data_IF_576386642267
#
_entry.id   IF_576386642267
#
_cell.length_a   1.000
_cell.length_b   1.000
_cell.length_c   1.000
_cell.angle_alpha   90.00
_cell.angle_beta   90.00
_cell.angle_gamma   90.00
#
_symmetry.space_group_name_H-M   'P 1'
#
loop_
_entity.id
_entity.type
_entity.pdbx_description
1 polymer ?
#
# COMPACT_ATOMS: atom_id res chain seq x y z
N UNK A 1 0.55 6.93 -10.90
CA UNK A 1 -0.24 6.00 -11.61
C UNK A 1 -1.72 6.54 -11.47
N UNK A 2 -2.27 6.21 -12.44
CA UNK A 2 -4.17 6.48 -12.99
C UNK A 2 -4.57 4.89 -13.23
N UNK A 3 -6.20 5.42 -12.55
CA UNK A 3 -6.96 4.37 -12.69
C UNK A 3 -6.61 4.24 -14.22
N UNK A 4 -6.76 2.76 -14.73
CA UNK A 4 -6.78 2.27 -15.84
C UNK A 4 -7.93 1.81 -16.14
N UNK A 5 -8.45 1.03 -17.74
CA UNK A 5 -9.25 0.86 -17.64
C UNK A 5 -9.13 -0.89 -17.84
N UNK A 6 -7.88 -1.27 -18.03
CA UNK A 6 -6.71 -2.06 -18.24
C UNK A 6 -5.71 -2.65 -17.19
N UNK A 7 -5.90 -3.51 -15.83
CA UNK A 7 -5.21 -3.91 -14.76
C UNK A 7 -4.12 -4.38 -15.36
N UNK A 8 -3.61 -4.70 -16.11
CA UNK A 8 -2.48 -4.85 -16.86
C UNK A 8 -1.51 -4.05 -17.23
N UNK A 9 -2.06 -2.14 -17.22
CA UNK A 9 -0.99 -1.41 -17.20
C UNK A 9 -0.49 -0.98 -15.58
N UNK A 10 -1.43 -0.95 -14.92
CA UNK A 10 -1.63 -0.87 -13.37
C UNK A 10 -0.78 -1.68 -12.68
N UNK A 11 -0.41 -3.20 -13.38
CA UNK A 11 0.33 -3.84 -12.83
C UNK A 11 1.80 -3.78 -13.66
N UNK A 12 1.73 -3.10 -14.69
CA UNK A 12 3.03 -3.21 -15.25
C UNK A 12 3.65 -1.94 -14.49
N UNK A 13 2.91 -0.57 -14.74
CA UNK A 13 3.34 0.59 -13.78
C UNK A 13 4.14 0.02 -12.56
N UNK A 14 3.03 -0.57 -12.18
CA UNK A 14 3.81 -1.34 -10.26
C UNK A 14 5.13 -2.18 -10.08
N UNK A 15 4.16 -3.44 -10.77
CA UNK A 15 5.60 -3.61 -11.12
C UNK A 15 7.69 -3.34 -11.50
N UNK A 16 7.02 -2.43 -12.09
CA UNK A 16 8.54 -1.73 -12.60
C UNK A 16 8.98 -0.50 -11.55
N UNK A 17 7.64 -0.11 -10.61
CA UNK A 17 8.36 0.78 -9.99
C UNK A 17 8.50 -0.18 -8.23
N UNK A 18 8.44 -1.39 -8.51
CA UNK A 18 9.29 -2.35 -6.93
C UNK A 18 10.19 -2.52 -7.48
N UNK A 19 10.66 -3.22 -9.03
CA UNK A 19 11.99 -3.01 -9.50
C UNK A 19 13.08 -2.23 -9.48
N UNK A 20 12.44 -1.21 -9.31
CA UNK A 20 13.04 0.47 -9.05
C UNK A 20 13.27 0.17 -7.87
N UNK A 21 13.05 0.09 -6.51
CA UNK A 21 13.00 0.02 -5.40
C UNK A 21 14.25 -0.98 -4.82
N UNK A 22 13.73 -2.41 -5.66
CA UNK A 22 14.61 -3.28 -5.16
C UNK A 22 16.26 -3.19 -6.12
N UNK A 23 16.21 -2.80 -6.96
CA UNK A 23 17.58 -2.03 -7.55
C UNK A 23 18.23 -1.10 -6.38
N UNK A 24 17.58 0.00 -6.39
CA UNK A 24 18.15 1.05 -5.14
C UNK A 24 18.73 0.26 -3.94
N UNK A 25 17.79 -0.12 -3.23
CA UNK A 25 17.94 -1.46 -2.42
C UNK A 25 19.15 -1.93 -2.67
N UNK A 26 19.15 -2.58 -3.60
CA UNK A 26 20.90 -3.19 -3.48
C UNK A 26 22.04 -2.55 -3.79
N UNK A 27 21.84 -1.60 -4.11
CA UNK A 27 22.97 -0.50 -4.03
C UNK A 27 23.27 0.25 -2.77
N UNK A 28 22.21 0.51 -1.59
CA UNK A 28 22.47 0.64 -0.12
C UNK A 28 23.40 0.19 0.57
N UNK A 29 23.88 -1.16 0.19
CA UNK A 29 24.45 -1.38 1.26
C UNK A 29 25.82 -1.16 1.05
N UNK A 30 26.49 -0.93 -0.11
CA UNK A 30 27.77 -0.36 -0.59
C UNK A 30 28.07 1.04 -0.38
N UNK A 31 27.11 2.08 0.14
CA UNK A 31 27.15 2.81 -0.27
C UNK A 31 27.54 3.35 2.05
N UNK A 32 28.12 4.78 1.75
CA UNK A 32 28.28 5.02 3.44
C UNK A 32 27.59 5.62 4.13
N UNK A 33 27.56 5.71 5.86
CA UNK A 33 26.17 5.47 6.57
C UNK A 33 25.40 6.78 6.16
N UNK A 34 26.07 7.71 6.37
CA UNK A 34 25.08 8.98 5.95
C UNK A 34 24.16 9.14 4.57
N UNK A 35 24.48 8.84 3.54
CA UNK A 35 23.94 8.08 2.58
C UNK A 35 22.99 7.09 2.47
N UNK A 36 23.50 6.15 3.22
CA UNK A 36 22.56 5.36 3.32
C UNK A 36 21.27 5.29 4.63
N UNK A 37 21.20 6.17 5.49
CA UNK A 37 20.04 6.84 6.28
C UNK A 37 19.14 6.71 5.30
N UNK A 38 19.58 8.04 4.33
CA UNK A 38 18.91 9.11 3.47
C UNK A 38 18.24 7.80 2.63
N UNK A 39 19.04 7.58 2.10
CA UNK A 39 17.99 6.22 0.74
C UNK A 39 17.24 5.09 1.72
N UNK A 40 17.49 4.51 2.90
CA UNK A 40 16.40 4.06 3.17
C UNK A 40 15.22 4.55 3.73
N UNK A 41 15.07 5.82 3.99
CA UNK A 41 14.31 6.72 4.40
C UNK A 41 13.55 7.16 2.77
N UNK A 42 14.29 7.55 2.16
CA UNK A 42 13.67 7.40 0.39
C UNK A 42 13.01 6.11 0.39
N UNK A 43 13.10 4.93 0.42
CA UNK A 43 12.84 3.46 0.16
C UNK A 43 11.62 3.36 1.12
N UNK A 44 11.72 3.32 2.20
CA UNK A 44 10.53 3.40 2.89
C UNK A 44 9.38 4.40 2.96
N UNK A 45 9.09 5.20 2.14
CA UNK A 45 8.57 6.85 1.84
C UNK A 45 7.53 6.45 0.80
N UNK A 46 8.87 5.54 -0.29
CA UNK A 46 8.79 5.67 -1.67
C UNK A 46 7.50 3.98 -1.95
N UNK A 47 7.65 2.87 -0.83
CA UNK A 47 7.32 2.00 -0.82
C UNK A 47 5.52 2.15 -0.09
N UNK A 48 5.63 3.37 0.52
CA UNK A 48 4.15 3.54 1.45
C UNK A 48 3.90 4.32 0.14
N UNK A 49 3.62 5.45 -0.67
CA UNK A 49 3.39 6.03 -1.22
C UNK A 49 3.08 5.19 -2.67
N UNK A 50 4.30 4.45 -3.01
CA UNK A 50 3.57 3.41 -3.92
C UNK A 50 2.20 2.34 -3.20
N UNK A 51 2.01 1.59 -2.05
CA UNK A 51 0.85 1.32 -1.74
C UNK A 51 0.01 1.72 -1.42
N UNK A 52 -0.22 3.13 -1.35
CA UNK A 52 -1.52 4.09 -1.06
C UNK A 52 -1.74 3.72 -2.62
N UNK A 53 -1.17 4.49 -3.64
CA UNK A 53 -1.50 4.84 -4.76
C UNK A 53 -1.76 3.53 -5.81
N UNK A 54 -1.42 1.99 -5.41
CA UNK A 54 -1.57 1.26 -6.16
C UNK A 54 -3.31 0.87 -5.32
N UNK A 55 -3.03 0.83 -4.26
CA UNK A 55 -4.25 0.19 -3.60
C UNK A 55 -5.71 1.51 -4.16
N UNK A 56 -5.21 2.83 -3.38
CA UNK A 56 -6.39 3.61 -4.50
C UNK A 56 -7.04 3.15 -6.16
N UNK A 57 -5.59 3.38 -6.74
CA UNK A 57 -6.07 3.31 -8.51
C UNK A 57 -6.89 2.07 -8.61
N UNK A 58 -6.51 0.57 -8.07
CA UNK A 58 -6.65 -0.41 -8.39
C UNK A 58 -8.25 -0.55 -7.78
N UNK A 59 -8.46 0.26 -6.96
CA UNK A 59 -10.38 0.46 -6.12
C UNK A 59 -11.13 1.01 -7.07
N UNK A 60 -10.39 2.22 -7.64
CA UNK A 60 -11.12 3.09 -8.76
C UNK A 60 -11.44 2.06 -9.67
N UNK A 61 -10.21 1.64 -10.44
CA UNK A 61 -10.50 0.70 -12.12
C UNK A 61 -11.23 -0.47 -11.34
N UNK A 62 -11.62 -1.12 -10.66
CA UNK A 62 -12.50 -2.06 -10.30
C UNK A 62 -13.67 -1.47 -10.41
N UNK A 63 -13.95 -0.53 -9.65
CA UNK A 63 -15.96 0.52 -9.27
C UNK A 63 -15.65 0.61 -11.07
N UNK A 64 -14.80 1.21 -11.24
CA UNK A 64 -14.74 1.04 -13.20
C UNK A 64 -14.87 0.15 -14.31
N UNK A 65 -14.82 -1.07 -13.83
CA UNK A 65 -15.17 -2.29 -14.03
C UNK A 65 -14.78 -2.29 -15.03
N UNK A 66 -12.86 -2.11 -14.82
CA UNK A 66 -11.46 -2.61 -15.70
C UNK A 66 -11.71 -3.81 -16.09
N UNK A 67 -10.79 -4.21 -16.85
CA UNK A 67 -10.10 -5.52 -17.64
C UNK A 67 -9.59 -5.84 -16.82
N UNK A 68 -9.29 -7.42 -16.49
CA UNK A 68 -8.34 -8.35 -15.77
C UNK A 68 -7.27 -8.30 -16.55
N UNK A 69 -6.16 -9.02 -16.34
CA UNK A 69 -4.46 -8.97 -16.86
C UNK A 69 -5.44 -9.94 -18.56
N UNK A 70 -5.95 -10.84 -17.72
CA UNK A 70 -6.58 -11.98 -19.11
C UNK A 70 -7.54 -11.20 -19.59
N UNK A 71 -7.90 -9.90 -19.45
CA UNK A 71 -9.01 -9.49 -20.36
C UNK A 71 -10.35 -9.48 -20.00
N UNK A 72 -10.78 -10.50 -19.21
CA UNK A 72 -12.04 -10.31 -18.76
C UNK A 72 -12.41 -9.33 -17.93
N UNK A 73 -13.78 -8.76 -18.13
CA UNK A 73 -14.55 -7.06 -17.85
C UNK A 73 -14.55 -7.59 -16.37
N UNK A 74 -14.67 -7.01 -14.77
CA UNK A 74 -14.86 -7.25 -13.51
C UNK A 74 -16.03 -6.62 -14.14
N UNK A 75 -16.93 -7.14 -12.92
CA UNK A 75 -18.70 -6.82 -12.88
C UNK A 75 -18.84 -6.32 -11.24
N UNK A 76 -19.04 -5.17 -11.03
CA UNK A 76 -19.97 -5.30 -10.16
C UNK A 76 -21.63 -4.43 -9.63
N UNK A 77 -21.98 -4.52 -8.93
CA UNK A 77 -23.17 -4.38 -8.59
C UNK A 77 -23.86 -2.92 -8.95
N UNK A 78 -22.72 -1.62 -8.68
CA UNK A 78 -23.08 0.06 -8.46
C UNK A 78 -22.17 0.16 -9.89
N UNK A 79 -22.83 1.35 -10.89
CA UNK A 79 -22.48 2.04 -11.57
C UNK A 79 -22.25 3.29 -11.07
N UNK A 80 -21.16 3.27 -10.75
CA UNK A 80 -20.91 5.09 -10.18
C UNK A 80 -19.94 5.68 -11.14
N UNK A 81 -20.51 7.32 -11.17
CA UNK A 81 -20.00 7.83 -12.29
C UNK A 81 -18.53 8.18 -11.98
N UNK A 82 -18.27 9.82 -12.10
CA UNK A 82 -17.03 10.15 -12.06
C UNK A 82 -16.17 9.56 -10.62
N UNK A 83 -14.72 10.32 -11.06
CA UNK A 83 -14.19 10.14 -9.85
C UNK A 83 -14.70 10.48 -8.12
N UNK A 84 -14.77 11.50 -8.63
CA UNK A 84 -15.34 12.16 -7.23
C UNK A 84 -16.36 11.51 -6.64
N UNK A 85 -17.57 10.96 -7.69
CA UNK A 85 -18.62 10.14 -6.58
C UNK A 85 -18.15 9.08 -6.52
N UNK A 86 -17.21 8.31 -7.16
CA UNK A 86 -16.51 6.83 -6.58
C UNK A 86 -15.79 7.13 -5.16
N UNK A 87 -15.03 8.06 -5.02
CA UNK A 87 -14.12 8.90 -3.94
C UNK A 87 -15.46 8.97 -2.77
N UNK A 88 -16.34 9.27 -3.26
CA UNK A 88 -17.40 9.81 -1.99
C UNK A 88 -18.14 8.56 -1.59
N UNK A 89 -18.08 7.56 -2.50
CA UNK A 89 -18.48 6.06 -2.28
C UNK A 89 -17.65 5.11 -1.59
N UNK A 90 -16.51 5.51 -1.76
CA UNK A 90 -15.20 4.81 -0.62
C UNK A 90 -15.10 5.27 0.38
N UNK A 91 -15.24 6.99 0.26
CA UNK A 91 -15.58 7.44 1.77
C UNK A 91 -16.57 6.72 2.79
N UNK A 92 -17.73 6.83 2.06
CA UNK A 92 -18.64 6.43 2.81
C UNK A 92 -18.69 4.87 3.39
N UNK A 93 -18.12 4.54 2.96
CA UNK A 93 -17.95 2.85 3.37
C UNK A 93 -17.01 2.89 4.07
N UNK A 94 -15.59 3.46 4.05
CA UNK A 94 -14.67 3.07 5.32
C UNK A 94 -14.17 3.80 6.13
N UNK A 95 -14.89 5.17 5.90
CA UNK A 95 -15.14 6.05 6.78
C UNK A 95 -16.44 7.25 6.60
N UNK A 96 -17.68 6.14 7.30
CA UNK A 96 -19.40 6.11 7.62
C UNK A 96 -18.79 8.00 8.57
N UNK A 97 -17.87 8.48 9.40
CA UNK A 97 -18.12 9.66 10.58
C UNK A 97 -17.90 10.61 9.45
N UNK A 98 -16.31 10.98 8.91
CA UNK A 98 -16.19 11.93 8.08
C UNK A 98 -17.37 11.97 7.00
N UNK A 99 -17.88 11.09 6.50
CA UNK A 99 -18.50 11.47 5.23
C UNK A 99 -20.19 11.98 5.98
N UNK A 100 -20.33 11.76 6.70
CA UNK A 100 -21.38 12.06 7.66
C UNK A 100 -21.26 13.64 7.91
N UNK A 101 -19.79 13.74 8.33
CA UNK A 101 -19.81 15.44 8.30
C UNK A 101 -19.38 16.26 7.53
N UNK A 102 -19.26 15.58 6.48
CA UNK A 102 -19.68 16.71 5.22
C UNK A 102 -20.74 16.30 4.41
N UNK A 103 -21.95 16.06 5.39
CA UNK A 103 -22.98 15.57 4.85
C UNK A 103 -23.85 14.96 3.61
N UNK A 104 -22.98 14.23 3.83
CA UNK A 104 -23.21 12.90 3.36
C UNK A 104 -23.07 13.40 1.30
N UNK A 105 -22.25 13.28 0.72
CA UNK A 105 -21.68 14.39 0.31
C UNK A 105 -21.81 13.34 -1.45
N UNK A 106 -22.19 14.11 -2.68
CA UNK A 106 -22.62 12.64 -3.61
C UNK A 106 -21.61 12.36 -4.32
N UNK A 107 -20.35 13.80 -4.47
CA UNK A 107 -19.17 13.96 -5.11
C UNK A 107 -18.18 14.45 -3.94
N UNK A 108 -17.06 14.31 -3.65
CA UNK A 108 -15.98 14.99 -3.28
C UNK A 108 -14.66 14.76 -3.59
N UNK A 109 -13.95 15.65 -3.24
CA UNK A 109 -12.70 16.43 -3.89
C UNK A 109 -11.38 15.42 -3.78
N UNK A 110 -10.82 15.36 -4.39
CA UNK A 110 -9.64 14.48 -4.08
C UNK A 110 -8.38 14.93 -3.14
N UNK A 111 -8.69 16.39 -2.39
CA UNK A 111 -8.01 16.36 -1.34
C UNK A 111 -8.93 15.99 -0.02
N UNK A 112 -9.62 15.89 -0.53
CA UNK A 112 -11.31 15.41 0.61
C UNK A 112 -11.00 13.38 1.23
N UNK A 113 -10.44 13.13 -0.15
CA UNK A 113 -10.75 11.48 -0.32
C UNK A 113 -9.64 10.86 0.75
N UNK A 114 -10.36 9.92 0.71
CA UNK A 114 -9.76 9.17 2.29
C UNK A 114 -8.39 8.34 1.42
N UNK A 115 -7.27 8.48 2.32
CA UNK A 115 -6.11 7.64 1.87
C UNK A 115 -6.30 6.24 2.38
N UNK A 116 -6.20 5.11 1.67
CA UNK A 116 -6.69 3.92 1.14
C UNK A 116 -5.08 3.50 1.34
N UNK A 117 -4.37 2.73 2.76
CA UNK A 117 -3.70 2.09 2.91
C UNK A 117 -3.40 0.81 3.36
N UNK A 118 -4.36 -0.01 4.05
CA UNK A 118 -4.40 -0.65 4.15
C UNK A 118 -5.86 -1.59 3.19
N UNK A 119 -5.08 -2.97 2.80
CA UNK A 119 -5.80 -3.45 1.80
C UNK A 119 -7.41 -4.17 2.72
N UNK A 120 -7.04 -4.30 3.32
CA UNK A 120 -8.48 -4.08 4.27
C UNK A 120 -9.51 -3.41 3.92
N UNK A 121 -9.38 -2.43 3.53
CA UNK A 121 -10.30 -1.20 3.54
C UNK A 121 -11.02 -1.38 2.02
N UNK A 122 -10.02 -1.92 1.49
CA UNK A 122 -9.90 -2.12 -0.27
C UNK A 122 -11.06 -3.64 -0.21
N UNK A 123 -10.62 -4.16 0.42
CA UNK A 123 -11.53 -5.58 0.71
C UNK A 123 -12.79 -5.42 1.00
N UNK A 124 -13.37 -4.51 2.02
CA UNK A 124 -14.58 -3.81 2.34
C UNK A 124 -15.30 -3.30 1.30
N UNK A 125 -14.41 -2.55 0.77
CA UNK A 125 -14.70 -1.65 -0.72
C UNK A 125 -15.48 -2.58 -1.65
N UNK A 126 -15.00 -3.27 -2.00
CA UNK A 126 -15.20 -4.35 -3.47
C UNK A 126 -16.26 -5.36 -2.88
N UNK A 127 -16.26 -5.55 -1.40
CA UNK A 127 -17.33 -6.75 -1.23
C UNK A 127 -18.73 -5.82 -1.08
N UNK A 128 -18.91 -4.48 -0.85
CA UNK A 128 -19.74 -3.83 -0.82
C UNK A 128 -20.13 -3.30 -2.03
N UNK A 129 -19.02 -3.16 -3.05
CA UNK A 129 -19.25 -2.91 -4.31
C UNK A 129 -19.92 -4.52 -5.16
N UNK A 130 -20.20 -5.58 -4.59
CA UNK A 130 -20.14 -6.97 -5.48
C UNK A 130 -19.66 -7.75 -6.61
N UNK A 131 -18.10 -6.85 -6.39
CA UNK A 131 -16.69 -6.85 -7.14
C UNK A 131 -16.58 -8.18 -7.84
N UNK A 132 -16.52 -9.15 -9.27
CA UNK A 132 -16.15 -9.89 -9.44
C UNK A 132 -14.57 -10.40 -9.05
N UNK A 133 -13.74 -9.90 -8.65
CA UNK A 133 -12.46 -10.00 -9.09
C UNK A 133 -12.00 -9.72 -7.22
N UNK A 134 -13.11 -9.76 -6.27
CA UNK A 134 -12.55 -9.78 -4.90
C UNK A 134 -11.97 -11.26 -4.59
N UNK A 135 -12.29 -11.86 -4.86
CA UNK A 135 -11.17 -13.96 -4.70
C UNK A 135 -9.57 -13.10 -4.84
N UNK A 136 -9.32 -12.42 -5.75
CA UNK A 136 -7.74 -12.04 -6.20
C UNK A 136 -6.99 -11.41 -5.06
N UNK A 137 -8.22 -10.15 -4.39
CA UNK A 137 -7.38 -9.32 -3.46
C UNK A 137 -7.98 -10.57 -2.41
N UNK A 138 -8.53 -11.41 -1.92
CA UNK A 138 -8.77 -12.70 -1.09
C UNK A 138 -6.83 -13.31 -0.83
N UNK A 139 -6.67 -13.14 -2.02
CA UNK A 139 -5.71 -14.83 -2.66
C UNK A 139 -4.29 -13.33 -2.26
N UNK A 140 -4.44 -12.30 -2.11
CA UNK A 140 -2.95 -11.63 -2.16
C UNK A 140 -3.13 -11.46 -0.73
N UNK A 141 -4.26 -11.42 0.33
CA UNK A 141 -4.39 -11.08 1.44
C UNK A 141 -3.90 -12.37 2.72
N UNK A 142 -3.88 -13.15 2.16
CA UNK A 142 -3.56 -14.59 2.85
C UNK A 142 -2.35 -15.14 2.65
N UNK A 143 -1.53 -14.30 1.53
CA UNK A 143 0.12 -13.65 2.26
C UNK A 143 0.27 -13.58 3.32
N UNK A 144 -0.44 -12.67 3.81
CA UNK A 144 -0.28 -12.33 5.70
C UNK A 144 0.62 -11.32 5.76
N UNK A 145 0.99 -10.61 5.11
CA UNK A 145 2.24 -9.63 4.84
C UNK A 145 2.17 -8.47 6.12
N UNK A 146 2.92 -8.82 6.65
CA UNK A 146 3.42 -7.25 7.85
C UNK A 146 3.62 -6.27 7.15
N UNK A 147 3.65 -5.93 5.63
CA UNK A 147 4.17 -4.44 5.05
C UNK A 147 2.81 -3.52 5.38
N UNK A 148 1.70 -3.83 5.45
CA UNK A 148 0.84 -2.96 4.98
C UNK A 148 0.51 -2.42 6.90
N UNK A 149 0.85 -3.44 7.47
CA UNK A 149 0.64 -3.16 9.00
C UNK A 149 1.84 -2.41 9.16
N UNK A 150 3.31 -2.63 8.99
CA UNK A 150 3.97 -2.09 9.69
C UNK A 150 4.94 -0.55 9.21
N UNK A 151 4.46 -0.61 7.89
CA UNK A 151 5.44 0.23 6.62
C UNK A 151 4.78 1.24 7.58
N UNK A 152 3.85 2.24 7.84
CA UNK A 152 2.89 3.43 8.11
C UNK A 152 4.34 3.78 9.50
N UNK A 153 4.20 2.78 10.21
CA UNK A 153 5.07 3.74 11.47
C UNK A 153 6.48 4.18 11.45
N UNK A 154 7.08 3.00 10.35
CA UNK A 154 8.67 3.57 9.58
C UNK A 154 7.96 5.22 9.16
N UNK A 155 7.11 4.87 8.29
CA UNK A 155 7.48 6.00 7.20
C UNK A 155 6.88 7.32 8.01
N UNK A 156 6.19 7.12 9.14
CA UNK A 156 5.55 7.83 10.30
C UNK A 156 6.89 8.59 10.37
N UNK A 157 7.70 8.23 10.95
CA UNK A 157 8.78 8.75 11.71
C UNK A 157 9.90 9.44 10.42
N UNK A 158 10.40 8.58 9.02
CA UNK A 158 11.11 9.68 8.22
C UNK A 158 10.51 10.92 8.18
N UNK A 159 8.53 11.01 8.25
CA UNK A 159 8.53 12.33 7.81
C UNK A 159 8.76 13.71 8.77
N UNK A 160 8.56 12.97 9.86
CA UNK A 160 8.36 13.87 11.24
C UNK A 160 10.13 14.37 11.61
N UNK A 161 10.37 12.93 11.72
CA UNK A 161 11.63 12.53 12.70
C UNK A 161 11.82 13.09 14.13
N UNK A 162 10.68 12.58 15.14
CA UNK A 162 10.24 12.87 16.56
C UNK A 162 10.62 11.46 17.17
N UNK A 163 11.07 11.68 18.52
CA UNK A 163 11.18 11.05 19.59
C UNK A 163 9.51 9.72 19.85
N UNK A 164 8.79 10.91 19.56
CA UNK A 164 7.13 10.12 19.71
C UNK A 164 7.24 9.03 18.53
N UNK A 165 7.77 9.40 17.37
CA UNK A 165 7.54 8.67 16.14
C UNK A 165 8.39 7.54 16.32
N UNK A 166 9.47 8.03 16.77
CA UNK A 166 10.62 6.91 17.19
C UNK A 166 10.10 5.26 17.91
N UNK A 167 9.41 5.99 18.68
CA UNK A 167 8.26 4.89 20.02
C UNK A 167 7.35 4.44 19.13
N UNK A 168 6.75 4.86 18.56
CA UNK A 168 5.66 3.80 17.28
C UNK A 168 6.69 3.03 16.79
N UNK A 169 7.84 3.57 16.16
CA UNK A 169 8.25 2.54 15.15
C UNK A 169 9.00 1.34 16.17
N UNK A 170 9.56 1.78 16.93
CA UNK A 170 10.36 0.54 17.65
C UNK A 170 9.27 -0.28 18.71
N UNK A 171 8.02 0.04 19.20
CA UNK A 171 7.20 -0.87 19.61
C UNK A 171 6.51 -1.55 18.37
N UNK A 172 6.48 -1.62 17.55
CA UNK A 172 6.08 -2.01 16.23
C UNK A 172 7.19 -2.87 16.18
N UNK A 173 8.26 -2.59 15.85
CA UNK A 173 9.74 -3.32 15.38
C UNK A 173 9.58 -4.52 16.24
N UNK A 174 9.26 -4.63 17.46
CA UNK A 174 9.21 -5.70 18.53
C UNK A 174 8.23 -6.32 18.22
N UNK A 175 7.24 -6.30 17.46
CA UNK A 175 6.28 -7.35 17.41
C UNK A 175 6.61 -8.21 15.91
N UNK A 176 7.70 -7.38 15.49
CA UNK A 176 8.19 -8.12 13.98
C UNK A 176 9.96 -8.60 14.82
N UNK A 177 9.81 -9.24 15.68
CA UNK A 177 10.99 -9.73 16.22
C UNK A 177 12.46 -8.97 16.59
N UNK A 178 12.52 -7.51 16.09
CA UNK A 178 13.51 -6.42 16.31
C UNK A 178 13.60 -6.05 17.56
N UNK A 179 14.19 -6.28 18.15
CA UNK A 179 14.91 -5.92 19.29
C UNK A 179 16.24 -4.94 19.73
N UNK A 180 15.97 -3.54 20.68
CA UNK A 180 16.56 -3.37 20.76
C UNK A 180 17.21 -1.99 19.84
N UNK A 181 16.52 -1.74 19.29
CA UNK A 181 16.95 -0.89 18.08
C UNK A 181 17.12 0.63 18.06
N UNK A 182 18.38 1.33 17.97
CA UNK A 182 18.66 2.62 18.62
C UNK A 182 17.97 3.90 17.54
N UNK A 183 18.06 3.05 15.84
CA UNK A 183 17.10 4.26 14.98
C UNK A 183 16.38 3.25 14.24
N UNK A 184 15.27 3.84 13.44
CA UNK A 184 14.51 2.79 12.35
C UNK A 184 15.27 2.84 11.08
N UNK A 185 16.32 2.83 10.97
CA UNK A 185 17.61 2.09 10.06
C UNK A 185 17.82 0.68 10.20
N UNK A 186 18.03 0.48 11.91
CA UNK A 186 18.36 -0.71 12.27
C UNK A 186 17.41 -1.66 12.28
N UNK A 187 15.98 -1.07 12.28
CA UNK A 187 15.00 -1.88 11.92
C UNK A 187 14.59 -2.34 10.33
N UNK A 188 14.81 -1.36 9.46
CA UNK A 188 15.10 -1.91 8.23
C UNK A 188 15.77 -2.40 7.72
N UNK A 189 16.72 -2.59 8.34
CA UNK A 189 18.27 -3.21 7.98
C UNK A 189 18.54 -4.73 8.64
N UNK A 190 17.20 -4.75 9.80
CA UNK A 190 17.31 -6.00 10.48
C UNK A 190 17.13 -6.75 9.70
N UNK A 191 17.85 -8.44 9.86
CA UNK A 191 17.66 -9.84 9.22
C UNK A 191 17.36 -10.50 10.43
N UNK A 192 15.85 -10.88 10.28
CA UNK A 192 15.26 -11.63 11.88
C UNK A 192 15.84 -13.04 11.70
N UNK A 193 15.74 -13.57 12.79
CA UNK A 193 16.38 -15.20 12.92
C UNK A 193 15.72 -15.93 12.10
N UNK A 194 16.32 -16.74 11.34
CA UNK A 194 15.72 -18.25 10.10
C UNK A 194 15.88 -17.06 9.27
N UNK A 195 15.50 -16.11 8.72
CA UNK A 195 15.48 -15.44 7.54
C UNK A 195 16.39 -14.86 6.99
N UNK A 196 16.68 -15.20 5.79
CA UNK A 196 17.60 -14.92 4.22
C UNK A 196 17.56 -13.24 4.16
N UNK A 197 16.04 -12.47 4.31
CA UNK A 197 16.15 -11.34 3.91
C UNK A 197 16.14 -10.67 5.25
N UNK A 198 16.80 -9.11 4.71
CA UNK A 198 16.17 -7.91 5.80
C UNK A 198 14.77 -7.66 5.64
N UNK A 199 14.24 -6.76 6.70
CA UNK A 199 12.96 -6.53 6.88
C UNK A 199 12.17 -5.76 5.48
N UNK A 200 13.35 -4.60 4.87
CA UNK A 200 12.85 -3.62 3.77
C UNK A 200 12.81 -4.59 2.10
N UNK A 201 13.61 -5.27 2.61
CA UNK A 201 14.19 -6.56 1.44
C UNK A 201 12.63 -7.53 1.18
N UNK A 202 11.86 -8.00 2.28
CA UNK A 202 11.24 -8.74 2.41
C UNK A 202 9.68 -8.14 1.95
N UNK A 203 9.77 -7.00 2.67
CA UNK A 203 8.42 -5.78 2.33
C UNK A 203 8.62 -6.11 1.08
N UNK A 204 9.83 -5.51 0.14
CA UNK A 204 9.69 -5.22 -1.11
C UNK A 204 9.40 -6.77 -2.24
N UNK A 205 9.80 -7.70 -1.74
CA UNK A 205 9.46 -9.05 -2.09
C UNK A 205 7.75 -9.46 -1.87
N UNK A 206 7.18 -9.23 -0.57
CA UNK A 206 6.13 -9.11 -0.39
C UNK A 206 5.14 -8.00 -1.27
N UNK A 207 5.63 -6.91 -1.07
CA UNK A 207 4.90 -6.31 -2.19
C UNK A 207 4.99 -6.73 -4.26
N UNK A 208 6.21 -7.18 -4.15
CA UNK A 208 5.60 -8.11 -5.56
C UNK A 208 4.77 -9.42 -5.68
N UNK A 209 4.68 -9.51 -4.69
CA UNK A 209 3.96 -10.94 -4.63
C UNK A 209 2.04 -10.84 -4.38
N UNK A 210 2.34 -9.79 -3.60
CA UNK A 210 0.70 -9.25 -3.05
C UNK A 210 0.40 -8.63 -4.58
N UNK A 211 0.76 -7.46 -5.34
CA UNK A 211 0.28 -6.67 -6.20
C UNK A 211 0.47 -7.26 -7.67
N UNK A 212 1.23 -8.85 -7.44
CA UNK A 212 0.87 -9.54 -8.68
C UNK A 212 -0.46 -10.39 -8.57
N UNK A 213 -0.66 -10.77 -7.44
CA UNK A 213 -1.97 -11.61 -6.67
C UNK A 213 -3.17 -10.64 -7.00
N UNK A 214 -3.09 -9.64 -6.60
CA UNK A 214 -4.29 -8.36 -6.74
C UNK A 214 -4.77 -8.52 -7.89
N UNK A 215 -3.91 -7.94 -8.77
CA UNK A 215 -4.38 -8.03 -10.32
C UNK A 215 -4.58 -8.76 -11.28
N UNK A 216 -4.28 -9.99 -11.04
CA UNK A 216 -4.55 -11.58 -11.71
C UNK A 216 -5.83 -10.60 -12.32
#
# INVERSE_FOLDING_TARGET
>A
MRASMHLMHLHNATQGRIRRLQRLYGTTVLINAPHQNHQLGYLAIELDNLVISVLREFTISTIRQAKTRIGARIRVNQSLGPEEQIAAYILSIVNPVKYRRLNSPQSIRQTDEQTIRDPKETEKILSYAGATNLPSLQNALALNSGLFKNLKSIRHFYAHRGKDTFGKASVNAVSMGVLNTHHPDDILMYVISGRPHSVLEEWLIDASLFFELLME
#
